data_IF_392719767864
#
_entry.id   IF_392719767864
#
_cell.length_a   1.000
_cell.length_b   1.000
_cell.length_c   1.000
_cell.angle_alpha   90.00
_cell.angle_beta   90.00
_cell.angle_gamma   90.00
#
_symmetry.space_group_name_H-M   'P 1'
#
loop_
_entity.id
_entity.type
_entity.pdbx_description
1 polymer ?
#
# COMPACT_ATOMS: atom_id res chain seq x y z
N UNK A 1 13.08 27.90 -10.07
CA UNK A 1 13.23 26.97 -9.62
C UNK A 1 12.28 26.14 -9.06
N UNK A 2 11.81 24.57 -9.36
CA UNK A 2 10.95 24.14 -8.60
C UNK A 2 11.93 23.35 -7.28
N UNK A 3 10.90 24.39 -6.12
CA UNK A 3 10.72 24.06 -4.59
C UNK A 3 10.81 22.33 -4.58
N UNK A 4 10.27 21.42 -5.03
CA UNK A 4 10.06 20.01 -5.19
C UNK A 4 11.63 19.25 -5.45
N UNK A 5 11.76 19.67 -7.02
CA UNK A 5 13.96 19.84 -7.16
C UNK A 5 14.53 19.86 -6.29
N UNK A 6 14.51 20.87 -5.47
CA UNK A 6 15.41 21.54 -4.42
C UNK A 6 15.29 21.11 -3.41
N UNK A 7 14.03 20.53 -2.86
CA UNK A 7 13.54 19.48 -1.61
C UNK A 7 14.33 18.36 -1.51
N UNK A 8 14.26 17.98 -2.78
CA UNK A 8 14.38 16.40 -3.79
C UNK A 8 16.19 16.07 -3.38
N UNK A 9 16.39 17.22 -3.76
CA UNK A 9 18.22 17.19 -3.50
C UNK A 9 18.96 17.76 -2.35
N UNK A 10 18.08 18.12 -1.92
CA UNK A 10 19.16 18.98 0.04
C UNK A 10 17.76 18.91 1.34
N UNK A 11 17.40 17.84 1.08
CA UNK A 11 16.65 17.15 2.29
C UNK A 11 16.47 18.06 3.58
N UNK A 12 17.76 18.07 4.08
CA UNK A 12 17.50 18.48 5.41
C UNK A 12 17.97 20.06 5.62
N UNK A 13 17.89 20.77 4.40
CA UNK A 13 18.34 21.91 4.44
C UNK A 13 17.10 22.86 4.84
N UNK A 14 17.37 23.17 6.54
CA UNK A 14 15.61 24.17 7.10
C UNK A 14 15.37 25.17 6.18
N UNK A 15 16.32 26.24 5.54
CA UNK A 15 15.35 27.09 4.74
C UNK A 15 14.80 27.32 3.40
N UNK A 16 15.35 25.72 2.72
CA UNK A 16 14.72 25.09 1.21
C UNK A 16 12.97 24.24 1.96
N UNK A 17 13.41 23.58 2.88
CA UNK A 17 12.33 23.00 3.72
C UNK A 17 10.98 23.59 4.44
N UNK A 18 11.74 24.69 5.14
CA UNK A 18 10.17 25.86 5.30
C UNK A 18 9.73 26.77 4.04
N UNK A 19 10.55 26.82 3.05
CA UNK A 19 10.12 27.45 1.55
C UNK A 19 9.08 26.81 0.89
N UNK A 20 9.57 24.96 0.85
CA UNK A 20 8.51 24.42 0.74
C UNK A 20 7.07 24.16 1.06
N UNK A 21 7.44 23.79 2.40
CA UNK A 21 5.98 24.15 2.66
C UNK A 21 5.23 25.47 3.45
N UNK A 22 5.98 26.60 3.19
CA UNK A 22 5.11 27.73 3.06
C UNK A 22 4.37 27.45 1.78
N UNK A 23 5.12 27.33 0.51
CA UNK A 23 4.32 27.05 -0.65
C UNK A 23 3.11 26.30 -1.01
N UNK A 24 3.71 25.03 -0.16
CA UNK A 24 2.34 23.93 -0.18
C UNK A 24 1.22 24.22 1.01
N UNK A 25 1.18 25.18 1.78
CA UNK A 25 0.48 25.82 2.72
C UNK A 25 -0.33 26.45 1.97
N UNK A 26 0.19 27.40 1.29
CA UNK A 26 -0.46 28.72 0.68
C UNK A 26 -1.34 27.79 -0.81
N UNK A 27 -1.02 26.80 -1.20
CA UNK A 27 -1.31 26.59 -2.34
C UNK A 27 -2.43 25.69 -1.76
N UNK A 28 -2.44 24.97 -0.87
CA UNK A 28 -3.39 23.66 -0.12
C UNK A 28 -4.64 24.77 0.29
N UNK A 29 -4.52 26.02 1.05
CA UNK A 29 -5.04 27.26 1.17
C UNK A 29 -5.98 27.38 0.14
N UNK A 30 -5.60 27.88 -0.96
CA UNK A 30 -6.11 28.25 -2.59
C UNK A 30 -6.65 27.56 -2.86
N UNK A 31 -6.13 26.05 -3.06
CA UNK A 31 -6.90 24.91 -3.76
C UNK A 31 -8.28 24.48 -2.61
N UNK A 32 -8.49 25.10 -1.65
CA UNK A 32 -9.70 24.39 -0.58
C UNK A 32 -10.42 25.93 -0.75
N UNK A 33 -9.91 27.11 -0.96
CA UNK A 33 -10.85 28.36 -1.51
C UNK A 33 -11.44 27.96 -2.83
N UNK A 34 -10.81 28.43 -3.93
CA UNK A 34 -11.25 27.52 -5.22
C UNK A 34 -12.32 26.55 -5.31
N UNK A 35 -12.16 25.55 -4.74
CA UNK A 35 -13.29 24.85 -4.36
C UNK A 35 -14.20 24.44 -4.17
N UNK A 36 -14.21 25.81 -2.89
CA UNK A 36 -15.45 26.21 -1.96
C UNK A 36 -16.24 27.56 -2.88
N UNK A 37 -15.18 28.56 -3.36
CA UNK A 37 -15.77 29.50 -4.09
C UNK A 37 -16.65 28.77 -5.23
N UNK A 38 -16.04 27.77 -6.15
CA UNK A 38 -16.54 27.04 -7.37
C UNK A 38 -18.26 26.77 -7.01
N UNK A 39 -18.36 26.10 -5.65
CA UNK A 39 -19.55 25.48 -4.98
C UNK A 39 -20.40 26.04 -4.87
N UNK A 40 -20.09 27.54 -4.02
CA UNK A 40 -20.79 28.50 -3.90
C UNK A 40 -21.69 29.02 -4.71
N UNK A 41 -20.55 29.50 -6.12
CA UNK A 41 -21.12 30.13 -7.34
C UNK A 41 -22.23 29.16 -7.78
N UNK A 42 -21.63 28.02 -8.69
CA UNK A 42 -23.03 27.49 -8.50
C UNK A 42 -24.38 27.24 -8.09
N UNK A 43 -24.11 27.19 -6.58
CA UNK A 43 -25.21 27.37 -5.54
C UNK A 43 -25.86 28.71 -5.95
N UNK A 44 -25.17 29.74 -5.50
CA UNK A 44 -25.60 31.01 -6.31
C UNK A 44 -26.74 31.45 -7.30
N UNK A 45 -25.65 30.56 -8.34
CA UNK A 45 -26.01 30.65 -9.52
C UNK A 45 -27.39 29.70 -10.19
N UNK A 46 -27.69 28.46 -8.88
CA UNK A 46 -29.05 27.59 -9.04
C UNK A 46 -29.83 28.46 -8.20
N UNK A 47 -29.74 29.32 -7.34
CA UNK A 47 -30.65 30.10 -6.89
C UNK A 47 -31.42 31.19 -7.48
N UNK A 48 -30.68 31.97 -8.35
CA UNK A 48 -30.74 32.97 -9.19
C UNK A 48 -31.85 32.56 -10.47
N UNK A 49 -31.54 30.98 -11.07
CA UNK A 49 -31.94 30.63 -12.39
C UNK A 49 -33.73 29.88 -11.70
N UNK A 50 -33.81 29.63 -10.35
CA UNK A 50 -34.94 29.11 -10.29
C UNK A 50 -35.86 29.64 -10.51
N UNK A 51 -35.87 31.39 -9.98
CA UNK A 51 -37.06 32.36 -9.88
C UNK A 51 -36.98 32.74 -11.41
N UNK A 52 -36.18 33.19 -12.44
CA UNK A 52 -36.14 33.56 -13.98
C UNK A 52 -36.16 32.84 -14.91
N UNK A 53 -35.01 31.72 -14.72
CA UNK A 53 -34.86 31.10 -16.10
C UNK A 53 -35.47 29.27 -15.61
N UNK A 54 -36.28 28.91 -15.46
CA UNK A 54 -36.46 27.43 -15.23
C UNK A 54 -36.03 26.58 -16.26
N UNK A 55 -35.60 26.61 -17.29
CA UNK A 55 -35.03 26.17 -18.32
C UNK A 55 -33.58 25.85 -18.32
N UNK A 56 -32.75 26.91 -17.84
CA UNK A 56 -31.68 27.54 -17.81
C UNK A 56 -30.90 26.56 -16.29
N UNK A 57 -31.87 26.67 -15.35
CA UNK A 57 -31.86 25.58 -14.67
C UNK A 57 -32.04 24.50 -14.69
N UNK A 58 -32.88 23.78 -15.27
CA UNK A 58 -32.67 21.92 -15.30
C UNK A 58 -31.67 21.94 -16.05
N UNK A 59 -31.31 22.62 -17.33
CA UNK A 59 -30.09 22.13 -17.87
C UNK A 59 -28.85 22.62 -17.31
N UNK A 60 -28.40 22.92 -16.15
CA UNK A 60 -27.57 23.26 -15.12
C UNK A 60 -27.57 22.22 -13.86
N UNK A 61 -28.53 21.63 -13.78
CA UNK A 61 -28.82 20.74 -12.70
C UNK A 61 -28.54 19.06 -13.54
N UNK A 62 -29.24 18.70 -14.76
CA UNK A 62 -28.47 18.22 -15.54
C UNK A 62 -26.99 18.10 -15.95
N UNK A 63 -26.08 18.56 -16.12
CA UNK A 63 -24.96 18.94 -16.48
C UNK A 63 -24.01 18.12 -14.84
N UNK A 64 -24.80 18.90 -14.02
CA UNK A 64 -23.72 18.30 -12.70
C UNK A 64 -24.36 16.71 -12.16
N UNK A 65 -25.87 16.39 -12.97
CA UNK A 65 -25.84 14.82 -12.62
C UNK A 65 -25.00 14.19 -13.08
N UNK A 66 -24.53 14.52 -14.67
CA UNK A 66 -24.03 13.67 -15.58
C UNK A 66 -22.64 13.64 -15.31
N UNK A 67 -22.17 14.51 -14.70
CA UNK A 67 -20.58 14.24 -14.37
C UNK A 67 -20.35 13.12 -12.85
N UNK A 68 -21.44 12.55 -12.41
CA UNK A 68 -21.25 11.16 -11.27
C UNK A 68 -20.62 9.89 -11.89
N UNK A 69 -20.97 9.60 -13.17
CA UNK A 69 -21.19 8.48 -13.92
C UNK A 69 -19.60 8.07 -14.95
N UNK A 70 -18.77 8.97 -15.05
CA UNK A 70 -17.40 8.97 -15.46
C UNK A 70 -16.47 7.96 -14.56
N UNK A 71 -16.71 7.19 -13.89
CA UNK A 71 -15.52 6.26 -13.43
C UNK A 71 -14.92 6.02 -14.34
N UNK A 72 -14.99 5.94 -15.48
CA UNK A 72 -14.73 5.46 -16.85
C UNK A 72 -13.55 6.86 -16.91
N UNK A 73 -12.94 7.15 -15.98
CA UNK A 73 -11.45 8.11 -16.04
C UNK A 73 -11.06 7.08 -16.32
N UNK A 74 -10.29 7.37 -18.17
CA UNK A 74 -9.51 6.55 -19.08
C UNK A 74 -8.33 5.41 -18.56
N UNK A 75 -8.99 4.72 -18.34
CA UNK A 75 -8.66 3.37 -17.29
C UNK A 75 -7.68 3.08 -18.84
N UNK A 76 -6.27 3.53 -18.85
CA UNK A 76 -5.87 3.05 -20.16
C UNK A 76 -5.86 1.26 -19.94
N UNK A 77 -6.01 1.09 -21.57
CA UNK A 77 -6.48 -0.54 -21.43
C UNK A 77 -4.84 -1.21 -21.04
N UNK A 78 -5.37 -2.25 -20.62
CA UNK A 78 -3.68 -3.31 -20.73
C UNK A 78 -2.24 -3.55 -21.85
N UNK A 79 -3.00 -3.25 -22.57
CA UNK A 79 -2.43 -3.04 -23.99
C UNK A 79 -1.39 -1.50 -24.22
N UNK A 80 -2.52 -0.39 -23.69
CA UNK A 80 -1.92 0.46 -23.55
C UNK A 80 -0.78 0.67 -22.77
N UNK A 81 -0.89 0.33 -21.47
CA UNK A 81 0.27 0.10 -20.29
C UNK A 81 1.21 -1.08 -20.54
N UNK A 82 1.29 -2.06 -21.11
CA UNK A 82 2.04 -2.73 -21.88
C UNK A 82 3.05 -1.93 -23.07
N UNK A 83 2.29 -1.45 -23.87
CA UNK A 83 3.27 -0.51 -25.25
C UNK A 83 3.76 0.15 -24.57
N UNK A 84 3.39 1.29 -23.63
CA UNK A 84 4.07 1.99 -22.99
C UNK A 84 5.33 2.24 -22.24
N UNK A 85 4.84 0.72 -20.95
CA UNK A 85 6.27 0.16 -20.61
C UNK A 85 7.39 -0.57 -21.03
N UNK A 86 6.56 -1.18 -22.42
CA UNK A 86 7.77 -1.89 -23.07
C UNK A 86 8.31 -0.97 -23.65
N UNK A 87 8.52 0.31 -24.23
CA UNK A 87 8.83 1.00 -24.94
C UNK A 87 9.90 1.97 -23.80
N UNK A 88 9.47 2.31 -22.56
CA UNK A 88 10.23 3.28 -21.79
C UNK A 88 10.57 2.30 -20.86
N UNK A 89 10.96 0.92 -20.65
CA UNK A 89 11.76 -0.26 -20.42
C UNK A 89 12.94 -0.93 -21.65
N UNK A 90 12.68 -0.21 -23.13
CA UNK A 90 13.48 -0.71 -23.75
C UNK A 90 15.03 -0.54 -23.36
N UNK A 91 16.03 -1.31 -23.10
CA UNK A 91 17.30 -1.58 -23.21
C UNK A 91 17.68 -0.46 -24.03
N UNK A 92 18.19 0.88 -23.40
CA UNK A 92 19.51 1.87 -24.71
C UNK A 92 20.20 0.62 -24.21
N UNK A 93 20.86 0.46 -26.32
CA UNK A 93 22.28 -0.09 -26.02
C UNK A 93 23.64 0.14 -24.60
N UNK A 94 23.24 1.67 -24.04
CA UNK A 94 23.94 1.67 -22.91
C UNK A 94 24.00 0.96 -21.67
N UNK A 95 23.28 -0.30 -21.71
CA UNK A 95 22.76 -0.81 -20.33
C UNK A 95 23.02 -2.13 -20.75
N UNK A 96 23.26 -2.74 -21.99
CA UNK A 96 22.97 -4.43 -22.24
C UNK A 96 24.78 -5.00 -21.62
N UNK A 97 25.38 -4.13 -21.02
CA UNK A 97 26.88 -4.56 -20.48
C UNK A 97 26.09 -4.76 -19.18
N UNK A 98 25.64 -3.48 -18.30
CA UNK A 98 25.22 -3.86 -17.05
C UNK A 98 24.44 -5.04 -16.78
N UNK A 99 23.02 -5.21 -17.61
CA UNK A 99 22.40 -6.42 -17.66
C UNK A 99 23.22 -7.69 -17.07
N UNK A 100 24.34 -8.11 -18.58
CA UNK A 100 24.77 -8.98 -18.75
C UNK A 100 25.47 -9.14 -17.29
N UNK A 101 26.36 -8.23 -16.81
CA UNK A 101 26.90 -8.69 -15.21
C UNK A 101 26.23 -8.69 -14.40
N UNK A 102 24.51 -8.00 -14.22
CA UNK A 102 23.82 -8.81 -12.53
C UNK A 102 23.41 -9.66 -13.31
N UNK A 103 23.80 -10.05 -14.43
CA UNK A 103 22.31 -11.65 -15.00
C UNK A 103 23.70 -13.02 -14.81
N UNK A 104 25.31 -12.37 -15.06
CA UNK A 104 26.80 -13.26 -14.25
C UNK A 104 26.64 -13.45 -13.25
N UNK A 105 26.36 -12.34 -12.41
CA UNK A 105 26.79 -12.15 -11.05
C UNK A 105 25.69 -12.91 -10.23
N UNK A 106 24.37 -12.52 -10.54
CA UNK A 106 23.33 -13.46 -10.36
C UNK A 106 23.57 -15.27 -10.37
N UNK A 107 23.65 -15.84 -11.46
CA UNK A 107 24.03 -16.87 -11.45
C UNK A 107 25.41 -17.49 -10.82
N UNK A 108 26.30 -16.66 -10.31
CA UNK A 108 27.00 -16.70 -9.42
C UNK A 108 26.75 -16.91 -8.03
N UNK A 109 26.18 -16.40 -7.37
CA UNK A 109 25.20 -16.08 -6.33
C UNK A 109 23.94 -17.08 -6.20
N UNK A 110 23.49 -17.53 -6.97
CA UNK A 110 22.55 -19.21 -7.02
C UNK A 110 23.41 -19.95 -6.55
N UNK A 111 24.70 -20.20 -7.28
CA UNK A 111 25.47 -21.67 -6.99
C UNK A 111 25.81 -20.94 -5.73
N UNK A 112 26.37 -20.42 -5.05
CA UNK A 112 26.03 -20.16 -3.40
C UNK A 112 25.49 -20.25 -2.46
N UNK A 113 25.06 -21.29 -1.67
CA UNK A 113 24.13 -21.54 -0.13
C UNK A 113 24.04 -21.05 0.62
N UNK A 114 23.31 -19.80 0.76
CA UNK A 114 23.28 -19.16 1.49
C UNK A 114 22.09 -19.22 2.66
N UNK A 115 22.11 -20.10 3.79
CA UNK A 115 21.59 -20.32 4.50
C UNK A 115 21.15 -18.77 4.79
N UNK A 116 19.67 -19.06 4.68
CA UNK A 116 18.89 -17.90 5.43
C UNK A 116 18.55 -18.66 6.78
N UNK A 117 18.32 -17.45 7.75
CA UNK A 117 17.74 -17.85 9.02
C UNK A 117 16.27 -18.34 9.23
N UNK A 118 15.52 -18.08 7.91
CA UNK A 118 14.40 -18.50 7.58
C UNK A 118 14.02 -19.77 7.16
N UNK A 119 15.40 -20.36 6.41
CA UNK A 119 15.41 -22.06 5.68
C UNK A 119 15.15 -22.66 7.25
N UNK A 120 15.61 -22.94 8.19
CA UNK A 120 15.86 -22.92 9.93
C UNK A 120 14.38 -23.46 10.14
N UNK A 121 14.42 -25.25 10.38
CA UNK A 121 13.24 -26.05 10.89
C UNK A 121 12.75 -24.93 11.74
N UNK A 122 11.30 -24.50 11.82
CA UNK A 122 10.58 -24.15 13.05
C UNK A 122 10.74 -24.87 14.32
N UNK A 123 11.47 -24.10 15.35
CA UNK A 123 11.83 -24.65 16.85
C UNK A 123 10.42 -24.55 17.60
N UNK A 124 10.45 -25.33 18.48
CA UNK A 124 9.38 -25.20 19.65
C UNK A 124 9.35 -24.01 20.31
N UNK A 125 10.59 -23.67 20.77
CA UNK A 125 11.18 -22.37 21.62
C UNK A 125 10.43 -20.97 20.64
N UNK A 126 10.54 -21.12 19.44
CA UNK A 126 10.09 -20.21 18.59
C UNK A 126 8.75 -19.97 18.58
N UNK A 127 7.76 -21.25 18.07
CA UNK A 127 6.60 -21.32 18.29
C UNK A 127 6.39 -20.62 19.86
N UNK A 128 6.61 -21.39 21.23
CA UNK A 128 6.14 -20.92 22.46
C UNK A 128 6.21 -19.54 22.62
N UNK A 129 7.62 -18.84 22.00
CA UNK A 129 7.57 -17.32 21.99
C UNK A 129 6.53 -16.68 21.32
N UNK A 130 6.37 -16.77 19.82
CA UNK A 130 5.06 -16.61 19.16
C UNK A 130 3.63 -16.30 20.02
N UNK A 131 3.67 -17.83 20.38
CA UNK A 131 2.22 -17.88 21.30
C UNK A 131 2.35 -16.93 22.26
N UNK A 132 3.38 -16.97 23.21
CA UNK A 132 3.55 -15.67 24.16
C UNK A 132 3.20 -13.95 23.76
N UNK A 133 3.56 -13.51 22.55
CA UNK A 133 3.35 -12.30 21.86
C UNK A 133 1.71 -12.29 21.68
N UNK A 134 1.19 -13.41 21.85
CA UNK A 134 -0.39 -12.70 21.25
C UNK A 134 -0.99 -12.25 22.12
N UNK A 135 -1.68 -11.16 21.52
CA UNK A 135 -2.57 -10.24 22.76
C UNK A 135 -4.08 -11.24 22.90
N UNK A 136 -3.95 -10.25 24.29
CA UNK A 136 -5.53 -11.04 24.70
C UNK A 136 -6.64 -9.88 24.25
N UNK A 137 -7.56 -10.74 24.29
CA UNK A 137 -8.80 -9.68 23.70
C UNK A 137 -9.28 -9.14 22.85
N UNK A 138 -8.18 -9.98 21.85
CA UNK A 138 -8.54 -9.53 20.03
C UNK A 138 -9.20 -10.58 19.83
N UNK A 139 -10.20 -9.84 18.52
CA UNK A 139 -11.14 -10.70 17.70
C UNK A 139 -10.74 -11.79 17.28
N UNK A 140 -11.29 -13.08 17.30
CA UNK A 140 -10.51 -14.40 16.69
C UNK A 140 -10.86 -14.26 15.20
N UNK A 141 -10.50 -14.79 14.56
CA UNK A 141 -9.93 -15.29 12.62
C UNK A 141 -11.41 -15.86 12.26
N UNK A 142 -11.30 -16.11 11.13
CA UNK A 142 -12.76 -16.31 10.47
C UNK A 142 -12.82 -18.08 11.14
N UNK A 143 -11.72 -18.54 11.73
CA UNK A 143 -11.78 -20.12 12.39
C UNK A 143 -12.10 -19.84 13.93
N UNK A 144 -12.58 -19.01 14.31
CA UNK A 144 -13.41 -18.59 15.58
C UNK A 144 -12.18 -18.89 16.84
N UNK A 145 -11.14 -18.63 16.46
CA UNK A 145 -9.75 -19.66 17.91
C UNK A 145 -9.52 -18.14 18.27
N UNK A 146 -9.80 -18.11 19.52
CA UNK A 146 -9.06 -16.84 20.40
C UNK A 146 -8.12 -17.15 20.41
N UNK A 147 -7.16 -16.16 20.80
CA UNK A 147 -5.20 -16.07 21.19
C UNK A 147 -5.40 -16.59 22.50
N UNK A 148 -5.97 -16.64 23.33
CA UNK A 148 -6.25 -17.72 24.76
C UNK A 148 -6.56 -18.82 24.68
N UNK A 149 -7.19 -19.52 23.52
CA UNK A 149 -7.45 -20.94 23.46
C UNK A 149 -5.68 -21.55 23.04
N UNK A 150 -4.86 -20.31 22.49
CA UNK A 150 -3.78 -21.10 22.00
C UNK A 150 -2.57 -20.81 22.83
N UNK A 151 -3.20 -20.09 23.61
CA UNK A 151 -1.96 -19.96 25.03
C UNK A 151 -2.08 -20.70 26.00
N UNK A 152 -3.40 -21.37 26.28
CA UNK A 152 -3.89 -22.61 27.16
C UNK A 152 -3.85 -23.61 26.57
N UNK A 153 -3.13 -23.93 24.89
CA UNK A 153 -2.80 -25.21 24.39
C UNK A 153 -1.35 -25.51 24.21
N UNK A 154 -0.39 -24.16 25.08
CA UNK A 154 0.66 -24.45 25.55
C UNK A 154 1.50 -25.63 26.58
N UNK A 155 0.71 -26.20 26.98
CA UNK A 155 0.91 -26.97 28.09
C UNK A 155 0.70 -28.72 27.22
N UNK A 156 0.03 -28.52 25.95
CA UNK A 156 -0.70 -29.89 25.74
C UNK A 156 1.08 -30.64 24.80
N UNK A 157 1.53 -29.42 24.06
CA UNK A 157 3.48 -29.94 23.12
C UNK A 157 4.08 -31.04 24.04
N UNK A 158 4.31 -30.17 25.41
CA UNK A 158 4.53 -31.30 26.67
C UNK A 158 4.07 -32.61 26.49
N UNK A 159 2.80 -33.12 26.62
CA UNK A 159 2.12 -34.09 26.98
C UNK A 159 2.04 -35.22 25.56
N UNK A 160 2.27 -34.41 24.49
CA UNK A 160 2.06 -35.79 23.86
C UNK A 160 3.33 -36.39 23.29
N UNK A 161 4.85 -35.39 24.03
CA UNK A 161 6.06 -36.18 23.93
C UNK A 161 6.22 -37.59 24.91
N UNK A 162 5.77 -37.35 26.44
CA UNK A 162 5.77 -38.11 27.19
C UNK A 162 4.85 -39.28 26.66
N UNK A 163 3.71 -39.02 25.92
CA UNK A 163 2.35 -40.33 25.54
C UNK A 163 3.33 -41.05 24.45
N UNK A 164 4.42 -40.24 23.31
CA UNK A 164 4.59 -41.10 22.66
C UNK A 164 6.01 -42.23 23.44
N UNK A 165 6.82 -42.10 24.19
CA UNK A 165 7.62 -42.58 25.28
C UNK A 165 7.28 -43.41 26.00
N UNK A 166 5.63 -43.47 26.68
CA UNK A 166 5.13 -44.74 27.31
C UNK A 166 4.92 -45.67 25.97
N UNK A 167 3.86 -45.69 24.66
CA UNK A 167 4.00 -46.11 24.58
C UNK A 167 5.04 -46.92 23.56
N UNK A 168 6.26 -47.01 23.44
CA UNK A 168 7.60 -46.92 23.24
C UNK A 168 8.16 -48.62 24.17
N UNK A 169 7.75 -48.22 25.87
CA UNK A 169 8.19 -49.25 26.58
C UNK A 169 7.54 -50.03 27.44
N UNK A 170 6.25 -49.54 26.66
CA UNK A 170 5.18 -51.02 27.15
C UNK A 170 5.01 -52.03 25.50
N UNK A 171 5.86 -52.08 25.03
CA UNK A 171 5.58 -52.66 23.39
C UNK A 171 6.50 -53.86 23.67
N UNK A 172 7.68 -54.01 24.44
CA UNK A 172 8.37 -55.41 24.70
C UNK A 172 7.58 -56.64 25.38
#
# INVERSE_FOLDING_TARGET
MDKGALLSKYPFNPIIRGSYFKCYREYTKLRRYKKRHFKQQVLDQLDQLRDHDPKKYWKLINSLKERKNDNTLDSAKPEEWHEYFSELNKPSNLHSNRIHEIRSEVEKLEKVKQFCELDFRISNTEIANSVRKLKNGKASGLDGIPAEMLKAGKYLSKNLEIRRSSNIINAN
#
